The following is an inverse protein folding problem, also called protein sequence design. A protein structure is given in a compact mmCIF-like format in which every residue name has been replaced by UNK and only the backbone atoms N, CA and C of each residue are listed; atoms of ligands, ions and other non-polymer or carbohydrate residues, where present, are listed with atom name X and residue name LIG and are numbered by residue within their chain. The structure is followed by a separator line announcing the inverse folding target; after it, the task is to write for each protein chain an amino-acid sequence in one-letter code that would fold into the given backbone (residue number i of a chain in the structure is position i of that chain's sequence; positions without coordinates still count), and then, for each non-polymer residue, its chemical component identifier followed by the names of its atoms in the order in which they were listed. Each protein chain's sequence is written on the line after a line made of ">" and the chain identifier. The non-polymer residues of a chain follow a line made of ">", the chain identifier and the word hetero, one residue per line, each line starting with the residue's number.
data_IF_238141580480
#
_entry.id   IF_238141580480
#
_cell.length_a   1.000
_cell.length_b   1.000
_cell.length_c   1.000
_cell.angle_alpha   90.00
_cell.angle_beta   90.00
_cell.angle_gamma   90.00
#
_symmetry.space_group_name_H-M   'P 1'
#
loop_
_entity.id
_entity.type
_entity.pdbx_description
1 polymer ?
#
# COMPACT_ATOMS: atom_id res chain seq x y z
N UNK A 1 -12.15 18.42 -2.96
CA UNK A 1 -11.38 19.28 -3.97
C UNK A 1 -11.31 20.44 -3.94
N UNK A 2 -10.45 21.18 -3.64
CA UNK A 2 -10.24 22.65 -3.19
C UNK A 2 -10.90 23.58 -4.87
N UNK A 3 -11.97 23.88 -4.74
CA UNK A 3 -12.36 24.55 -5.58
C UNK A 3 -11.41 25.59 -5.58
N UNK A 4 -10.85 26.25 -7.03
CA UNK A 4 -10.21 27.12 -7.70
C UNK A 4 -11.13 28.68 -7.59
N UNK A 5 -11.01 29.50 -6.58
CA UNK A 5 -11.31 30.65 -6.70
C UNK A 5 -11.01 31.20 -7.85
N UNK A 6 -12.28 31.88 -8.55
CA UNK A 6 -11.68 33.11 -10.01
C UNK A 6 -10.93 34.27 -9.36
N UNK A 7 -10.08 34.61 -10.36
CA UNK A 7 -8.81 34.85 -9.91
C UNK A 7 -9.16 36.01 -9.30
N UNK A 8 -9.24 36.58 -8.29
CA UNK A 8 -9.13 38.01 -7.74
C UNK A 8 -8.05 39.06 -8.36
N UNK A 9 -7.58 40.20 -8.48
CA UNK A 9 -7.32 40.84 -8.99
C UNK A 9 -5.61 41.03 -8.72
N UNK A 10 -4.52 41.85 -8.89
CA UNK A 10 -3.73 41.83 -8.32
C UNK A 10 -3.32 41.64 -7.03
N UNK A 11 -2.40 40.58 -6.42
CA UNK A 11 -1.88 40.11 -5.63
C UNK A 11 -2.10 40.99 -4.23
N UNK A 12 -2.58 40.76 -3.23
CA UNK A 12 -2.74 42.04 -2.47
C UNK A 12 -1.48 41.83 -1.10
N UNK A 13 -0.45 41.18 -1.34
CA UNK A 13 0.84 41.33 -0.45
C UNK A 13 0.41 39.84 0.30
N UNK A 14 -0.55 38.84 0.52
CA UNK A 14 -0.27 38.17 1.39
C UNK A 14 0.99 36.63 0.93
N UNK A 15 1.27 36.18 2.00
CA UNK A 15 1.99 35.50 2.01
C UNK A 15 1.74 34.21 1.01
N UNK A 16 2.28 33.94 0.12
CA UNK A 16 2.25 32.52 -0.77
C UNK A 16 2.83 31.51 -0.44
N UNK A 17 2.00 30.15 -0.10
CA UNK A 17 2.05 28.87 0.57
C UNK A 17 2.34 27.69 -0.74
N UNK A 18 3.21 27.18 -0.99
CA UNK A 18 3.25 26.14 -1.77
C UNK A 18 2.78 24.89 -0.77
N UNK A 19 2.08 23.82 -0.81
CA UNK A 19 1.25 22.78 -0.62
C UNK A 19 1.91 21.85 -1.50
N UNK A 20 1.63 20.77 -1.35
CA UNK A 20 1.72 19.21 -2.45
C UNK A 20 2.75 18.20 -1.79
N UNK A 21 2.34 17.12 -2.20
CA UNK A 21 3.31 15.98 -1.86
C UNK A 21 5.14 16.14 -1.71
N UNK A 22 5.46 15.31 -1.16
CA UNK A 22 7.16 15.32 -1.09
C UNK A 22 7.25 15.39 -2.69
N UNK A 23 8.23 15.63 -2.94
CA UNK A 23 8.62 15.38 -4.48
C UNK A 23 7.95 16.34 -5.49
N UNK A 24 7.23 17.14 -5.35
CA UNK A 24 6.28 17.98 -5.92
C UNK A 24 7.17 19.02 -6.65
N UNK A 25 8.49 19.69 -5.47
CA UNK A 25 9.30 20.18 -6.44
C UNK A 25 8.85 21.80 -5.39
N UNK A 26 8.19 21.85 -4.60
CA UNK A 26 7.76 23.11 -3.24
C UNK A 26 8.78 24.34 -3.36
N UNK A 27 9.93 23.21 -2.78
CA UNK A 27 11.93 24.03 -2.85
C UNK A 27 11.92 24.66 -3.86
N UNK A 28 12.22 23.86 -5.02
CA UNK A 28 12.81 24.69 -6.28
C UNK A 28 11.42 25.74 -7.23
N UNK A 29 10.32 25.29 -6.84
CA UNK A 29 9.32 26.14 -7.47
C UNK A 29 9.25 27.53 -6.66
N UNK A 30 9.31 27.37 -5.38
CA UNK A 30 9.41 28.37 -4.35
C UNK A 30 10.58 29.17 -4.52
N UNK A 31 11.78 28.81 -4.79
CA UNK A 31 12.77 29.77 -4.80
C UNK A 31 12.64 30.79 -5.79
N UNK A 32 12.54 29.93 -6.97
CA UNK A 32 11.92 30.68 -8.80
C UNK A 32 11.10 32.05 -8.36
N UNK A 33 9.85 31.27 -7.71
CA UNK A 33 8.85 32.38 -7.56
C UNK A 33 9.64 33.30 -6.69
N UNK A 34 9.97 33.39 -5.60
CA UNK A 34 10.45 34.09 -4.75
C UNK A 34 11.12 35.25 -5.38
N UNK A 35 12.28 34.87 -6.53
CA UNK A 35 13.08 35.55 -7.42
C UNK A 35 12.33 36.16 -7.81
N UNK A 36 11.41 35.42 -9.24
CA UNK A 36 10.46 36.52 -9.77
C UNK A 36 9.78 37.42 -9.31
N UNK A 37 9.16 37.11 -7.96
CA UNK A 37 8.39 38.38 -7.56
C UNK A 37 8.96 39.08 -6.53
N UNK A 38 10.56 38.45 -6.30
CA UNK A 38 11.33 39.71 -5.47
C UNK A 38 10.85 39.94 -3.91
N UNK A 39 10.51 38.66 -3.46
CA UNK A 39 10.13 38.38 -2.21
C UNK A 39 10.95 37.23 -1.57
N UNK A 40 11.37 36.85 0.09
CA UNK A 40 11.88 36.32 0.27
C UNK A 40 11.49 35.11 0.52
N UNK A 41 11.99 33.64 0.59
CA UNK A 41 12.20 32.29 0.11
C UNK A 41 11.97 31.74 1.74
N UNK A 42 11.15 30.79 2.30
CA UNK A 42 11.54 30.28 3.87
C UNK A 42 10.91 28.82 3.22
N UNK A 43 11.79 27.95 3.70
CA UNK A 43 11.70 26.80 3.45
C UNK A 43 10.95 26.34 5.18
N UNK A 44 10.05 25.78 5.34
CA UNK A 44 9.65 25.05 6.60
C UNK A 44 10.34 24.07 7.48
N UNK A 45 10.50 22.88 6.67
CA UNK A 45 11.53 21.96 7.04
C UNK A 45 13.14 22.70 7.57
N UNK A 46 13.54 23.27 6.90
CA UNK A 46 14.72 24.38 7.85
C UNK A 46 14.37 24.98 8.60
N UNK A 47 12.96 25.62 9.03
CA UNK A 47 13.44 26.33 9.79
C UNK A 47 12.56 25.27 11.17
N UNK A 48 12.18 24.04 10.87
CA UNK A 48 12.21 23.23 11.92
C UNK A 48 13.31 22.85 12.52
N UNK A 49 14.26 22.50 11.41
CA UNK A 49 15.56 21.38 11.78
C UNK A 49 16.50 23.05 12.41
N UNK A 50 16.16 24.00 12.14
CA UNK A 50 17.01 25.42 12.91
C UNK A 50 16.92 25.61 14.06
N UNK A 51 15.19 25.41 14.14
CA UNK A 51 14.69 25.40 16.05
C UNK A 51 15.12 24.18 16.78
N UNK A 52 15.48 23.18 16.27
CA UNK A 52 15.52 21.82 16.89
C UNK A 52 17.21 21.59 17.16
N UNK A 53 17.56 22.32 16.54
CA UNK A 53 19.23 22.43 16.46
C UNK A 53 19.33 20.74 15.62
N UNK A 54 18.68 19.98 14.84
CA UNK A 54 18.76 18.81 14.27
C UNK A 54 18.41 18.46 13.46
N UNK A 55 18.22 17.43 12.15
CA UNK A 55 17.45 17.14 11.09
C UNK A 55 16.07 16.36 11.55
N UNK A 56 15.47 16.75 10.86
CA UNK A 56 14.19 16.29 10.73
C UNK A 56 14.08 14.90 10.79
N UNK A 57 14.78 13.99 10.08
CA UNK A 57 15.28 12.53 10.50
C UNK A 57 15.49 12.17 11.87
N UNK A 58 16.67 13.21 12.41
CA UNK A 58 16.87 13.02 14.01
C UNK A 58 15.30 13.13 14.95
N UNK A 59 14.65 14.22 14.39
CA UNK A 59 13.46 14.32 15.26
C UNK A 59 12.49 13.23 15.32
N UNK A 60 11.95 13.04 14.03
CA UNK A 60 11.39 11.28 13.79
C UNK A 60 11.86 10.40 14.74
N UNK A 61 13.32 10.33 14.59
CA UNK A 61 14.24 8.91 15.30
C UNK A 61 14.05 8.95 16.81
N UNK A 62 13.86 10.44 17.60
CA UNK A 62 14.33 10.46 19.19
C UNK A 62 12.65 11.04 19.59
N UNK A 63 12.41 11.26 19.20
CA UNK A 63 10.60 12.07 19.67
C UNK A 63 9.11 11.87 19.11
N UNK A 64 9.52 10.99 17.70
CA UNK A 64 8.49 10.44 17.00
C UNK A 64 7.71 11.30 16.19
N UNK A 65 6.64 10.94 15.50
CA UNK A 65 5.79 12.24 14.72
C UNK A 65 4.97 13.00 15.15
N UNK A 66 4.30 12.59 16.40
CA UNK A 66 3.55 13.53 17.20
C UNK A 66 4.45 14.50 17.64
N UNK A 67 5.67 14.47 17.93
CA UNK A 67 6.22 15.72 18.51
C UNK A 67 6.87 16.25 17.48
N UNK A 68 7.09 15.98 15.90
CA UNK A 68 7.24 16.65 14.66
C UNK A 68 6.22 17.65 14.10
N UNK A 69 5.37 16.94 13.88
CA UNK A 69 4.08 17.53 13.87
C UNK A 69 3.06 19.03 14.96
N UNK A 70 3.93 18.97 15.79
CA UNK A 70 3.50 19.87 16.83
C UNK A 70 4.32 21.26 16.41
N UNK A 71 5.84 20.45 16.27
CA UNK A 71 6.78 21.65 15.81
C UNK A 71 6.61 21.96 14.82
N UNK A 72 6.25 21.52 13.65
CA UNK A 72 5.93 21.82 12.12
C UNK A 72 4.67 22.83 11.97
N UNK A 73 3.58 22.61 13.07
CA UNK A 73 2.60 23.27 13.25
C UNK A 73 2.76 24.88 13.77
N UNK A 74 3.79 24.97 15.10
CA UNK A 74 4.45 25.94 15.15
C UNK A 74 4.99 26.87 14.60
N UNK A 75 6.02 26.73 13.77
CA UNK A 75 6.83 26.85 12.72
C UNK A 75 5.60 28.00 11.64
N UNK A 76 5.10 27.29 11.03
CA UNK A 76 4.18 27.70 10.12
C UNK A 76 3.18 28.32 10.60
N UNK A 77 2.53 28.43 11.97
CA UNK A 77 1.87 29.65 12.66
C UNK A 77 2.89 30.56 12.62
N UNK A 78 4.07 30.85 12.73
CA UNK A 78 4.97 32.10 12.71
C UNK A 78 5.70 32.38 11.48
N UNK A 79 5.52 31.46 10.42
CA UNK A 79 5.72 32.02 9.11
C UNK A 79 4.83 32.79 8.12
N UNK A 80 3.60 31.96 8.25
CA UNK A 80 1.94 32.66 8.16
C UNK A 80 1.74 34.02 8.85
N UNK A 81 2.72 34.67 9.12
CA UNK A 81 2.31 36.26 10.01
C UNK A 81 1.96 37.56 8.72
N UNK A 82 1.31 37.31 7.66
CA UNK A 82 0.34 38.03 6.92
C UNK A 82 1.25 38.78 6.25
N UNK A 83 2.63 38.89 6.51
CA UNK A 83 4.02 39.20 5.67
C UNK A 83 4.23 38.83 4.13
N UNK A 84 4.55 39.50 3.07
CA UNK A 84 4.59 39.00 1.93
C UNK A 84 6.05 38.41 1.82
N UNK A 85 5.81 37.06 1.31
CA UNK A 85 6.97 35.96 1.34
C UNK A 85 6.07 34.84 0.80
N UNK A 86 7.78 34.05 -0.26
CA UNK A 86 7.20 32.58 -0.41
C UNK A 86 7.22 31.34 0.78
N UNK A 87 6.21 30.92 1.20
CA UNK A 87 6.66 29.53 2.21
C UNK A 87 6.99 28.08 1.27
N UNK A 88 7.52 27.23 0.79
CA UNK A 88 7.57 25.66 1.02
C UNK A 88 7.14 25.33 2.72
N UNK A 89 6.21 24.39 2.31
CA UNK A 89 5.40 23.39 3.57
C UNK A 89 6.59 22.00 3.72
N UNK A 90 6.33 21.33 5.00
CA UNK A 90 6.51 19.49 4.74
C UNK A 90 5.14 19.34 3.96
N UNK A 91 5.29 17.66 3.44
CA UNK A 91 4.72 16.71 2.95
C UNK A 91 3.54 16.80 3.68
N UNK A 92 2.91 16.95 5.06
CA UNK A 92 2.13 16.57 5.32
C UNK A 92 1.46 17.74 6.42
N UNK A 93 1.95 19.21 6.09
CA UNK A 93 1.87 20.19 6.87
C UNK A 93 0.15 20.55 6.78
N UNK A 94 -0.12 20.44 5.38
CA UNK A 94 -1.73 20.56 4.92
C UNK A 94 -2.99 19.72 5.51
N UNK A 95 -2.42 18.81 5.93
CA UNK A 95 -3.22 17.51 6.33
C UNK A 95 -4.15 17.79 7.74
N UNK A 96 -3.05 18.95 8.76
CA UNK A 96 -3.61 19.04 10.14
C UNK A 96 -4.90 20.45 9.41
N UNK A 97 -5.42 20.18 10.23
CA UNK A 97 -7.02 20.73 10.14
C UNK A 97 -6.29 22.68 10.83
N UNK A 98 -5.94 22.79 11.85
CA UNK A 98 -5.35 23.86 12.43
C UNK A 98 -4.38 24.99 11.68
N UNK A 99 -3.45 24.19 10.54
CA UNK A 99 -2.48 24.80 9.63
C UNK A 99 -3.07 24.70 8.73
N UNK A 100 -3.64 23.92 8.02
CA UNK A 100 -5.26 24.41 6.85
C UNK A 100 -5.76 25.46 6.96
N UNK A 101 -6.65 25.62 7.91
CA UNK A 101 -7.43 26.75 8.27
C UNK A 101 -6.56 28.40 8.42
N UNK A 102 -5.20 28.34 8.53
CA UNK A 102 -4.34 29.07 9.06
C UNK A 102 -4.38 29.76 7.43
N UNK A 103 -3.75 28.59 6.99
CA UNK A 103 -3.13 28.97 5.31
C UNK A 103 -3.93 29.59 4.55
N UNK A 104 -5.02 28.77 4.63
CA UNK A 104 -6.86 29.49 4.06
C UNK A 104 -6.73 30.73 4.22
N UNK A 105 -6.71 31.19 5.62
CA UNK A 105 -7.28 32.32 6.13
C UNK A 105 -6.82 33.96 5.58
N UNK A 106 -5.20 33.23 6.12
CA UNK A 106 -3.89 34.47 6.17
C UNK A 106 -2.78 34.24 4.82
N UNK A 107 -2.91 33.36 3.86
CA UNK A 107 -1.87 33.31 2.89
C UNK A 107 -3.15 33.17 1.59
N UNK A 108 -2.25 32.76 0.33
CA UNK A 108 -2.62 32.02 -0.81
C UNK A 108 -2.01 31.25 -0.89
N UNK A 109 -2.70 29.57 -0.84
CA UNK A 109 -2.07 27.93 -1.26
C UNK A 109 -2.02 27.80 -2.23
N UNK A 110 -0.96 27.46 -2.95
CA UNK A 110 -0.97 27.31 -4.28
C UNK A 110 0.04 25.52 -4.13
N UNK A 111 -1.16 24.56 -4.99
CA UNK A 111 -1.05 23.60 -4.84
C UNK A 111 0.08 22.61 -6.38
N UNK A 112 1.39 22.39 -5.56
CA UNK A 112 1.82 21.31 -7.01
C UNK A 112 1.57 20.59 -6.75
N UNK A 113 0.18 19.79 -7.66
CA UNK A 113 -0.03 18.86 -8.05
C UNK A 113 1.19 17.99 -9.36
N UNK A 114 0.73 16.65 -8.92
CA UNK A 114 1.85 16.03 -10.14
C UNK A 114 1.50 14.51 -9.56
N UNK A 115 1.56 13.30 -10.76
CA UNK A 115 1.18 12.32 -10.58
C UNK A 115 2.06 11.50 -9.19
N UNK A 116 1.86 10.61 -8.79
CA UNK A 116 2.22 9.97 -7.63
C UNK A 116 3.86 8.89 -8.14
N UNK A 117 3.63 8.62 -9.58
CA UNK A 117 4.64 8.00 -10.13
C UNK A 117 5.70 8.93 -10.49
N UNK A 118 5.33 10.27 -10.81
CA UNK A 118 6.06 11.18 -11.01
C UNK A 118 7.04 11.38 -9.87
N UNK A 119 5.84 11.67 -8.58
CA UNK A 119 6.80 12.00 -7.26
C UNK A 119 7.52 11.13 -6.40
N UNK A 120 7.37 9.50 -7.20
CA UNK A 120 7.68 8.60 -6.65
C UNK A 120 9.71 8.74 -6.96
N UNK A 121 9.82 9.02 -8.30
CA UNK A 121 10.74 8.62 -9.29
C UNK A 121 11.77 9.67 -8.94
N UNK A 122 10.78 11.17 -8.69
CA UNK A 122 11.46 12.52 -7.79
C UNK A 122 12.18 12.16 -6.48
N UNK A 123 11.48 11.41 -5.77
CA UNK A 123 12.08 10.94 -4.50
C UNK A 123 13.14 10.21 -4.69
N UNK A 124 13.02 9.23 -5.35
CA UNK A 124 14.03 8.31 -5.84
C UNK A 124 15.27 8.79 -6.07
N UNK A 125 15.56 10.07 -7.28
CA UNK A 125 16.59 10.54 -7.70
C UNK A 125 17.65 11.04 -6.63
N UNK A 126 16.89 11.86 -5.51
CA UNK A 126 17.53 12.41 -4.64
C UNK A 126 18.37 11.64 -3.97
N UNK A 127 19.75 11.77 -4.00
CA UNK A 127 21.16 11.43 -3.06
C UNK A 127 21.87 11.52 -1.98
N UNK A 128 20.88 11.17 -1.22
CA UNK A 128 21.31 11.82 0.51
C UNK A 128 20.40 10.59 1.29
N UNK A 129 20.22 9.43 0.91
CA UNK A 129 19.36 8.19 2.04
C UNK A 129 20.49 6.96 1.61
N UNK A 130 21.57 6.82 2.83
CA UNK A 130 22.53 5.51 2.94
C UNK A 130 21.18 4.58 3.04
N UNK A 131 20.10 4.51 3.47
CA UNK A 131 19.79 3.27 3.82
C UNK A 131 18.70 2.11 2.55
N UNK A 132 18.90 2.92 1.29
CA UNK A 132 18.38 2.14 0.16
C UNK A 132 18.95 1.74 -0.64
N UNK A 133 20.75 1.64 0.43
CA UNK A 133 21.62 0.92 -0.92
C UNK A 133 21.30 -0.46 -1.05
N UNK A 134 20.95 -1.37 -1.24
CA UNK A 134 21.05 -3.25 -1.66
C UNK A 134 19.78 -3.77 -1.17
N UNK A 135 18.74 -2.48 -0.89
CA UNK A 135 17.10 -3.28 -0.56
C UNK A 135 16.30 -3.29 -1.41
N UNK A 136 16.03 -4.32 -1.83
CA UNK A 136 14.75 -3.98 -3.00
C UNK A 136 13.62 -3.03 -2.27
N UNK A 137 13.15 -2.47 -3.66
CA UNK A 137 12.10 -1.53 -2.99
C UNK A 137 11.05 -1.63 -2.21
N UNK A 138 10.33 -2.18 -0.93
CA UNK A 138 9.23 -2.55 -0.65
C UNK A 138 7.53 -1.35 -1.58
N UNK A 139 6.97 -1.83 -2.42
CA UNK A 139 5.69 -1.07 -2.95
C UNK A 139 4.36 -1.41 -1.77
N UNK A 140 4.11 -0.30 -1.63
CA UNK A 140 3.17 -0.30 -0.88
C UNK A 140 1.84 0.40 -1.07
N UNK A 141 0.61 -0.21 -1.93
CA UNK A 141 -0.60 0.57 -2.44
C UNK A 141 -1.74 0.49 -1.15
N UNK A 142 -2.10 1.72 -0.96
CA UNK A 142 -3.21 1.47 0.02
C UNK A 142 -4.59 1.37 -0.07
N UNK A 143 -5.68 0.28 -0.33
CA UNK A 143 -6.88 0.27 -0.43
C UNK A 143 -7.68 0.71 0.66
N UNK A 144 -8.04 2.26 0.47
CA UNK A 144 -8.66 3.10 0.92
C UNK A 144 -10.82 2.87 0.88
N UNK A 145 -10.64 2.32 1.69
CA UNK A 145 -12.22 1.48 2.29
C UNK A 145 -12.53 2.23 3.93
N UNK A 146 -11.91 3.07 4.20
CA UNK A 146 -12.67 3.99 5.36
C UNK A 146 -11.88 3.26 6.49
N UNK A 147 -12.79 2.53 7.34
CA UNK A 147 -12.76 1.60 8.75
C UNK A 147 -12.02 0.29 8.12
N UNK A 148 -12.04 -0.17 6.91
CA UNK A 148 -12.04 -1.42 6.53
C UNK A 148 -10.78 -1.17 5.36
N UNK A 149 -9.94 0.03 5.40
CA UNK A 149 -8.94 -0.22 4.81
C UNK A 149 -7.83 -0.66 5.14
N UNK A 150 -6.94 -1.32 4.24
CA UNK A 150 -5.55 -2.32 3.96
C UNK A 150 -4.50 -1.55 3.13
N UNK A 151 -3.45 -2.89 3.49
CA UNK A 151 -2.32 -2.21 2.27
C UNK A 151 -2.05 -3.58 1.75
N UNK A 152 -1.83 -3.00 0.59
CA UNK A 152 -1.16 -4.60 -0.27
C UNK A 152 0.76 -3.95 -0.49
N UNK A 153 1.46 -5.19 0.35
CA UNK A 153 2.56 -4.84 0.39
C UNK A 153 3.14 -5.43 -1.08
N UNK A 154 4.01 -5.07 -2.11
CA UNK A 154 5.01 -5.77 -3.09
C UNK A 154 6.15 -5.76 -2.86
N UNK A 155 6.51 -6.72 -3.13
CA UNK A 155 8.12 -7.05 -2.74
C UNK A 155 8.99 -8.73 -2.90
N UNK A 156 9.88 -8.36 -4.09
CA UNK A 156 10.55 -9.83 -4.10
C UNK A 156 11.16 -10.66 -3.09
N UNK A 157 10.24 -11.41 -3.29
CA UNK A 157 11.60 -12.71 -2.65
C UNK A 157 10.72 -12.08 -0.62
N UNK A 158 9.56 -11.76 -0.52
CA UNK A 158 8.41 -11.71 0.35
C UNK A 158 8.17 -12.87 1.14
N UNK A 159 8.11 -14.09 -0.06
CA UNK A 159 8.06 -14.75 1.19
C UNK A 159 8.75 -15.42 2.10
N UNK A 160 10.30 -14.98 1.97
CA UNK A 160 11.09 -15.28 2.79
C UNK A 160 11.56 -13.95 4.08
N UNK A 161 10.39 -12.78 3.83
CA UNK A 161 10.05 -11.89 4.86
C UNK A 161 8.59 -11.92 5.45
N UNK A 162 7.72 -13.11 5.16
CA UNK A 162 6.35 -12.85 5.77
C UNK A 162 6.27 -12.61 6.93
N UNK A 163 6.70 -13.44 7.54
CA UNK A 163 6.87 -13.49 9.85
C UNK A 163 6.99 -12.04 10.07
N UNK A 164 8.26 -11.56 9.25
CA UNK A 164 8.50 -10.14 9.72
C UNK A 164 7.44 -9.10 9.45
N UNK A 165 7.09 -9.31 8.09
CA UNK A 165 5.62 -8.15 7.92
C UNK A 165 4.45 -8.53 8.40
N UNK A 166 4.14 -9.83 8.81
CA UNK A 166 3.00 -10.22 10.02
C UNK A 166 3.07 -10.23 11.56
N UNK A 167 4.60 -10.17 11.59
CA UNK A 167 4.52 -10.39 13.32
C UNK A 167 3.54 -9.05 13.91
N UNK A 168 3.00 -8.45 13.71
CA UNK A 168 2.30 -7.15 14.18
C UNK A 168 0.47 -7.54 14.50
N UNK A 169 0.33 -8.17 13.34
CA UNK A 169 -0.73 -8.84 13.21
C UNK A 169 -1.14 -9.85 14.15
N UNK A 170 0.11 -11.24 14.23
CA UNK A 170 0.10 -12.70 14.87
C UNK A 170 -0.26 -12.03 16.59
N UNK A 171 0.52 -11.03 17.00
CA UNK A 171 0.13 -10.94 18.81
C UNK A 171 0.01 -12.00 19.53
N UNK A 172 1.23 -12.63 19.18
CA UNK A 172 1.38 -13.76 20.16
C UNK A 172 0.75 -15.25 19.85
N UNK A 173 -0.47 -15.05 19.05
CA UNK A 173 -1.30 -16.13 18.49
C UNK A 173 -0.85 -16.64 17.23
N UNK A 174 -1.36 -18.48 16.83
CA UNK A 174 -0.72 -18.88 16.19
C UNK A 174 -1.53 -18.34 14.73
N UNK A 175 -0.54 -17.93 13.61
CA UNK A 175 -1.67 -18.09 12.17
C UNK A 175 -1.41 -18.89 11.46
N UNK A 176 -2.97 -19.80 11.47
CA UNK A 176 -2.97 -21.48 10.45
C UNK A 176 -3.15 -20.62 8.98
N UNK A 177 -2.17 -21.66 7.99
CA UNK A 177 -2.08 -21.25 6.50
C UNK A 177 -3.33 -22.35 6.13
N UNK A 178 -4.40 -21.87 5.20
CA UNK A 178 -4.91 -22.43 4.13
C UNK A 178 -4.15 -21.95 2.73
N UNK A 179 -3.67 -23.63 2.26
CA UNK A 179 -3.33 -23.64 0.81
C UNK A 179 -3.35 -24.63 0.08
N UNK A 180 -3.66 -25.09 -1.20
CA UNK A 180 -3.85 -26.11 -1.84
C UNK A 180 -2.10 -26.62 -1.91
N UNK A 181 -2.29 -27.47 -2.69
CA UNK A 181 -1.52 -29.21 -3.06
C UNK A 181 -0.61 -28.61 -4.27
N UNK A 182 -0.47 -27.54 -4.75
CA UNK A 182 0.15 -27.18 -6.23
C UNK A 182 1.71 -26.54 -4.79
N UNK A 183 0.91 -26.27 -3.63
CA UNK A 183 2.12 -24.70 -2.88
C UNK A 183 3.19 -25.57 -1.85
N UNK A 184 2.93 -26.89 -2.16
CA UNK A 184 3.51 -28.13 -1.30
C UNK A 184 5.29 -27.46 -1.24
N UNK A 185 5.59 -27.18 -2.46
CA UNK A 185 7.34 -27.12 -2.62
C UNK A 185 7.70 -25.42 -2.11
N UNK A 186 6.41 -24.23 -1.61
CA UNK A 186 6.64 -22.95 -1.28
C UNK A 186 6.68 -22.87 0.20
N UNK A 187 5.61 -23.93 0.88
CA UNK A 187 4.75 -23.74 2.22
C UNK A 187 6.00 -24.07 3.18
N UNK A 188 6.98 -24.89 2.92
CA UNK A 188 8.32 -24.74 4.05
C UNK A 188 8.48 -23.79 4.01
N UNK A 189 9.30 -22.34 3.09
CA UNK A 189 9.87 -21.63 3.17
C UNK A 189 8.77 -20.12 3.75
N UNK A 190 7.66 -20.69 3.54
CA UNK A 190 6.63 -19.78 4.82
C UNK A 190 6.83 -19.79 5.81
N UNK A 191 6.31 -21.24 6.09
CA UNK A 191 6.41 -21.29 8.22
C UNK A 191 7.72 -21.08 8.31
N UNK A 192 8.95 -21.60 8.00
CA UNK A 192 10.30 -21.32 8.22
C UNK A 192 10.59 -19.38 7.92
N UNK A 193 9.62 -18.82 7.29
CA UNK A 193 9.82 -16.81 7.58
C UNK A 193 8.87 -17.02 9.08
N UNK A 194 7.87 -17.31 9.08
CA UNK A 194 6.49 -17.28 10.09
C UNK A 194 8.08 -17.55 11.50
N UNK A 195 8.21 -18.91 11.29
CA UNK A 195 8.65 -19.88 12.66
C UNK A 195 9.81 -18.36 13.05
N UNK A 196 10.71 -18.09 12.26
CA UNK A 196 11.97 -16.56 12.48
C UNK A 196 11.15 -15.64 13.06
N UNK A 197 9.46 -15.42 12.88
CA UNK A 197 9.49 -14.24 13.91
C UNK A 197 8.80 -14.73 15.00
N UNK A 198 8.89 -15.92 15.49
CA UNK A 198 8.14 -16.06 16.36
C UNK A 198 6.50 -16.94 16.60
N UNK A 199 5.89 -16.88 14.94
CA UNK A 199 4.85 -16.96 14.90
C UNK A 199 4.34 -18.74 14.72
N UNK A 200 3.77 -19.39 15.38
CA UNK A 200 3.04 -20.61 15.60
C UNK A 200 2.30 -20.53 14.31
N UNK A 201 2.47 -21.77 12.95
CA UNK A 201 1.54 -22.20 12.09
C UNK A 201 1.45 -23.10 11.78
N UNK A 202 0.06 -23.73 11.95
CA UNK A 202 -0.39 -24.95 10.98
C UNK A 202 -0.99 -24.91 9.54
N UNK A 203 -0.84 -25.95 8.66
CA UNK A 203 -1.49 -25.63 7.54
C UNK A 203 -2.42 -26.61 7.22
N UNK A 204 -3.36 -26.08 6.63
CA UNK A 204 -4.65 -26.95 6.22
C UNK A 204 -4.38 -27.27 4.55
N UNK A 205 -4.11 -28.29 4.32
CA UNK A 205 -3.51 -28.33 2.35
C UNK A 205 -4.84 -28.91 1.75
N UNK A 206 -5.65 -27.92 1.15
CA UNK A 206 -6.56 -28.32 0.21
C UNK A 206 -5.97 -29.22 -1.12
N UNK A 207 -7.14 -29.87 -1.75
CA UNK A 207 -7.24 -29.91 -3.26
C UNK A 207 -6.52 -28.88 -4.23
N UNK A 208 -5.84 -28.88 -5.03
CA UNK A 208 -6.14 -28.19 -6.32
C UNK A 208 -6.96 -27.73 -7.32
N UNK A 209 -7.68 -26.81 -7.55
CA UNK A 209 -8.07 -26.63 -8.61
C UNK A 209 -9.61 -25.86 -8.20
N UNK A 210 -10.36 -25.66 -9.44
CA UNK A 210 -11.71 -24.31 -9.12
C UNK A 210 -12.71 -25.31 -8.38
N UNK A 211 -13.04 -26.87 -8.54
CA UNK A 211 -13.68 -27.65 -7.88
C UNK A 211 -13.36 -27.84 -5.76
N UNK A 212 -12.22 -26.90 -5.36
CA UNK A 212 -12.61 -27.02 -4.27
C UNK A 212 -12.81 -25.44 -3.52
N UNK A 213 -13.50 -24.66 -4.11
CA UNK A 213 -14.44 -23.79 -3.86
C UNK A 213 -15.91 -24.15 -3.56
N UNK A 214 -16.64 -25.09 -2.29
CA UNK A 214 -17.06 -26.17 -2.39
C UNK A 214 -17.67 -25.97 -1.44
N UNK A 215 -18.88 -26.32 -0.66
CA UNK A 215 -19.31 -26.83 0.80
C UNK A 215 -18.56 -27.51 1.40
N UNK A 216 -17.96 -28.56 0.66
CA UNK A 216 -17.49 -30.00 1.87
C UNK A 216 -15.65 -29.04 1.64
N UNK A 217 -15.55 -28.20 1.11
CA UNK A 217 -14.35 -27.73 1.70
C UNK A 217 -13.84 -26.70 2.72
N UNK A 218 -15.49 -25.99 2.74
CA UNK A 218 -15.55 -24.69 3.44
C UNK A 218 -16.01 -25.42 4.71
N UNK A 219 -16.65 -26.09 5.09
CA UNK A 219 -17.18 -27.02 6.05
C UNK A 219 -15.52 -27.47 6.59
N UNK A 220 -14.44 -28.38 5.76
CA UNK A 220 -13.04 -29.10 6.32
C UNK A 220 -12.35 -27.31 6.45
N UNK A 221 -12.19 -26.45 5.91
CA UNK A 221 -11.70 -25.09 6.52
C UNK A 221 -12.32 -24.93 7.30
N UNK A 222 -13.49 -24.98 7.69
CA UNK A 222 -13.66 -24.11 9.34
C UNK A 222 -14.21 -25.19 10.36
N UNK A 223 -13.60 -26.21 10.15
CA UNK A 223 -13.79 -27.63 11.59
C UNK A 223 -12.33 -27.68 11.62
N UNK A 224 -11.02 -27.38 10.98
CA UNK A 224 -9.85 -27.43 11.25
C UNK A 224 -9.41 -26.24 11.52
N UNK A 225 -10.15 -25.22 11.66
CA UNK A 225 -9.66 -24.03 12.06
C UNK A 225 -10.37 -23.89 13.48
N UNK A 226 -11.09 -24.31 13.81
CA UNK A 226 -12.05 -24.67 14.90
C UNK A 226 -11.13 -25.86 15.81
N UNK A 227 -10.93 -26.61 15.19
CA UNK A 227 -9.53 -27.28 16.11
C UNK A 227 -8.52 -26.79 16.60
N UNK A 228 -7.70 -26.09 15.58
CA UNK A 228 -6.88 -25.37 15.35
C UNK A 228 -7.17 -24.09 17.11
N UNK A 229 -8.63 -23.64 17.31
CA UNK A 229 -8.53 -22.67 18.43
C UNK A 229 -8.11 -21.42 18.16
N UNK A 230 -8.91 -21.31 16.81
CA UNK A 230 -8.79 -19.99 16.35
C UNK A 230 -10.18 -19.18 17.12
N UNK A 231 -9.49 -18.03 17.19
CA UNK A 231 -10.06 -17.02 18.30
C UNK A 231 -10.78 -15.76 16.81
N UNK A 232 -11.81 -14.96 17.55
CA UNK A 232 -12.14 -13.85 16.29
C UNK A 232 -11.19 -12.83 16.47
N UNK A 233 -10.27 -12.84 17.10
CA UNK A 233 -9.15 -11.95 17.05
C UNK A 233 -7.45 -12.05 16.03
N UNK A 234 -7.87 -13.93 15.70
CA UNK A 234 -6.37 -14.12 15.14
C UNK A 234 -7.03 -14.28 13.61
N UNK A 235 -5.87 -13.87 13.22
CA UNK A 235 -5.36 -14.18 11.18
C UNK A 235 -5.11 -15.17 11.09
N UNK A 236 -6.22 -15.05 9.73
CA UNK A 236 -5.76 -16.73 9.12
C UNK A 236 -5.02 -16.46 8.13
N UNK A 237 -4.11 -16.87 7.10
CA UNK A 237 -3.54 -16.88 6.34
C UNK A 237 -3.95 -17.65 4.87
N UNK A 238 -4.57 -17.34 3.63
CA UNK A 238 -4.53 -17.63 2.41
C UNK A 238 -3.21 -17.39 1.61
N UNK A 239 -2.79 -18.60 1.68
CA UNK A 239 -1.82 -18.81 0.75
C UNK A 239 -2.07 -19.89 -0.89
N UNK A 240 -2.03 -18.67 -1.55
CA UNK A 240 -2.43 -19.69 -2.87
C UNK A 240 -2.81 -18.62 -3.93
N UNK A 241 -3.66 -19.45 -5.28
CA UNK A 241 -4.85 -18.36 -6.33
C UNK A 241 -5.60 -17.83 -5.32
N UNK A 242 -6.43 -17.16 -6.33
CA UNK A 242 -7.77 -17.08 -6.06
C UNK A 242 -9.20 -17.74 -5.23
N UNK A 243 -8.54 -19.13 -5.87
CA UNK A 243 -9.64 -20.05 -5.37
C UNK A 243 -9.23 -20.21 -3.57
N UNK A 244 -8.28 -20.32 -3.25
CA UNK A 244 -8.02 -20.37 -2.04
C UNK A 244 -7.99 -19.16 -0.83
N UNK A 245 -7.76 -17.70 -1.95
CA UNK A 245 -8.26 -16.63 -1.63
C UNK A 245 -9.84 -16.14 -0.83
N UNK A 246 -10.26 -16.89 -2.14
CA UNK A 246 -12.25 -16.80 -1.80
C UNK A 246 -12.50 -17.66 -0.36
N UNK A 247 -12.33 -18.96 -1.00
CA UNK A 247 -12.42 -19.63 0.18
C UNK A 247 -11.98 -19.70 1.63
N UNK A 248 -11.22 -19.36 1.85
CA UNK A 248 -10.14 -19.05 2.96
C UNK A 248 -10.91 -17.18 3.84
N UNK A 249 -11.11 -16.52 2.61
CA UNK A 249 -11.62 -15.41 3.13
C UNK A 249 -13.11 -15.15 3.74
N UNK A 250 -14.21 -16.41 2.46
CA UNK A 250 -15.64 -16.94 3.33
C UNK A 250 -15.60 -17.65 4.28
N UNK A 251 -14.64 -18.42 4.53
CA UNK A 251 -14.62 -19.47 5.76
C UNK A 251 -14.60 -18.20 6.84
N UNK A 252 -13.39 -17.40 7.21
CA UNK A 252 -13.00 -16.31 7.90
C UNK A 252 -14.23 -15.22 8.15
N UNK A 253 -15.14 -14.96 7.17
CA UNK A 253 -16.21 -13.98 7.28
C UNK A 253 -17.24 -14.73 8.43
N UNK A 254 -17.04 -16.15 8.29
CA UNK A 254 -18.63 -16.96 9.22
C UNK A 254 -17.80 -17.29 9.91
N UNK A 255 -17.04 -17.75 10.26
CA UNK A 255 -16.00 -18.39 11.51
C UNK A 255 -15.81 -17.34 12.64
N UNK A 256 -16.87 -17.53 13.83
CA UNK A 256 -17.20 -17.02 15.12
C UNK A 256 -17.95 -15.76 14.44
N UNK A 257 -18.33 -15.54 13.31
CA UNK A 257 -19.31 -14.51 12.83
C UNK A 257 -18.13 -13.06 12.56
N UNK A 258 -17.22 -13.87 12.36
CA UNK A 258 -15.89 -13.05 11.60
C UNK A 258 -14.54 -12.93 11.85
N UNK A 259 -13.73 -13.23 11.37
CA UNK A 259 -12.55 -13.94 12.22
C UNK A 259 -11.83 -12.70 11.17
N UNK A 260 -10.04 -12.18 11.28
CA UNK A 260 -9.15 -11.85 10.39
C UNK A 260 -8.71 -12.58 9.11
N UNK A 261 -8.28 -12.11 8.21
CA UNK A 261 -7.34 -12.96 7.43
C UNK A 261 -6.51 -12.32 6.98
N UNK A 262 -5.48 -12.60 5.89
CA UNK A 262 -4.34 -12.42 5.20
C UNK A 262 -4.19 -12.76 3.86
N UNK A 263 -4.37 -11.98 2.86
CA UNK A 263 -4.22 -12.51 1.78
C UNK A 263 -2.62 -12.74 1.52
N UNK A 264 -2.12 -13.78 0.52
CA UNK A 264 -0.98 -14.55 0.13
C UNK A 264 -1.10 -14.92 -1.48
N UNK A 265 -1.44 -14.08 -2.29
CA UNK A 265 -1.80 -14.45 -3.58
C UNK A 265 -0.34 -14.80 -4.16
N UNK A 266 -0.51 -16.16 -4.86
CA UNK A 266 0.72 -16.61 -5.82
C UNK A 266 0.25 -17.12 -7.02
N UNK A 267 -0.36 -16.04 -7.95
CA UNK A 267 -0.97 -16.27 -9.04
C UNK A 267 -0.90 -14.88 -9.56
N UNK A 268 -0.60 -14.67 -10.60
CA UNK A 268 -0.65 -13.53 -11.01
C UNK A 268 -2.13 -13.01 -11.45
N UNK A 269 -3.18 -13.44 -12.10
CA UNK A 269 -4.66 -13.45 -11.89
C UNK A 269 -4.99 -12.79 -9.92
N UNK A 270 -4.74 -13.42 -9.42
CA UNK A 270 -4.61 -13.02 -7.67
C UNK A 270 -4.43 -12.15 -7.25
N UNK A 271 -3.00 -11.89 -7.69
CA UNK A 271 -2.15 -10.75 -7.57
C UNK A 271 -2.41 -9.27 -7.78
N UNK A 272 -3.14 -9.36 -9.20
CA UNK A 272 -3.97 -8.06 -9.82
C UNK A 272 -5.67 -7.77 -9.80
N UNK A 273 -6.29 -9.31 -9.53
CA UNK A 273 -7.80 -8.78 -8.92
C UNK A 273 -8.48 -9.43 -7.65
N UNK A 274 -8.40 -10.73 -7.03
CA UNK A 274 -8.90 -11.71 -6.53
C UNK A 274 -8.58 -11.08 -4.84
N UNK A 275 -7.19 -10.26 -4.74
CA UNK A 275 -6.51 -10.44 -3.63
C UNK A 275 -7.04 -8.95 -3.01
N UNK A 276 -8.06 -8.18 -4.19
CA UNK A 276 -8.73 -7.00 -3.99
C UNK A 276 -9.98 -6.67 -4.05
N UNK A 277 -10.91 -5.99 -2.73
CA UNK A 277 -12.18 -5.47 -3.02
C UNK A 277 -12.72 -6.10 -2.17
N UNK A 278 -12.43 -7.48 -1.76
CA UNK A 278 -12.55 -8.32 -0.48
C UNK A 278 -14.17 -9.41 -0.81
N UNK A 279 -14.39 -9.50 -1.92
CA UNK A 279 -15.36 -10.44 -2.34
C UNK A 279 -14.89 -11.76 -2.16
N UNK A 280 -15.00 -12.85 -1.59
CA UNK A 280 -15.03 -14.14 -1.02
C UNK A 280 -16.22 -14.93 -1.13
N UNK A 281 -16.21 -15.76 -1.82
CA UNK A 281 -16.98 -16.99 -2.24
C UNK A 281 -16.57 -18.66 -2.01
N UNK A 282 -17.65 -19.45 -2.45
CA UNK A 282 -17.52 -20.81 -3.02
C UNK A 282 -18.86 -21.23 -4.21
N UNK A 283 -18.15 -21.95 -4.91
CA UNK A 283 -19.14 -22.64 -6.09
C UNK A 283 -20.28 -22.92 -5.47
N UNK A 284 -21.43 -23.39 -5.91
CA UNK A 284 -22.60 -23.60 -5.61
C UNK A 284 -23.03 -24.63 -6.89
N UNK A 285 -23.90 -25.78 -6.89
CA UNK A 285 -24.10 -26.36 -8.32
C UNK A 285 -25.61 -25.23 -9.10
N UNK A 286 -25.54 -24.66 -8.62
CA UNK A 286 -26.17 -23.10 -9.84
C UNK A 286 -25.22 -22.51 -10.19
N UNK A 287 -23.97 -22.44 -9.88
CA UNK A 287 -23.18 -22.10 -10.33
C UNK A 287 -21.67 -21.16 -9.63
N UNK A 288 -21.31 -20.24 -10.51
CA UNK A 288 -19.67 -19.69 -9.77
C UNK A 288 -19.89 -18.80 -9.19
N UNK A 289 -19.29 -18.40 -7.58
CA UNK A 289 -19.45 -17.45 -6.69
C UNK A 289 -20.84 -17.20 -6.51
N UNK A 290 -22.07 -17.69 -6.14
CA UNK A 290 -22.87 -17.55 -5.49
C UNK A 290 -23.45 -17.48 -4.32
N UNK A 291 -22.05 -17.65 -3.49
CA UNK A 291 -22.38 -17.80 -2.02
C UNK A 291 -20.98 -17.70 -1.41
N UNK A 292 -21.33 -16.50 -0.88
CA UNK A 292 -20.13 -15.68 -0.58
C UNK A 292 -20.28 -14.54 0.40
N UNK A 293 -19.41 -13.75 1.05
CA UNK A 293 -19.19 -12.54 1.92
C UNK A 293 -18.37 -11.06 1.34
N UNK A 294 -18.80 -9.97 1.39
CA UNK A 294 -17.75 -9.16 1.32
C UNK A 294 -16.97 -9.36 2.67
N UNK A 295 -15.87 -9.64 3.06
CA UNK A 295 -15.22 -9.57 4.10
C UNK A 295 -13.46 -9.00 3.17
N UNK A 296 -13.18 -7.88 4.01
CA UNK A 296 -11.97 -7.22 3.55
C UNK A 296 -10.58 -8.45 4.60
N UNK A 297 -9.53 -8.19 4.00
CA UNK A 297 -8.01 -8.78 4.16
C UNK A 297 -7.63 -7.54 5.38
N UNK A 298 -7.08 -7.86 6.17
CA UNK A 298 -6.20 -7.18 7.58
C UNK A 298 -4.46 -6.43 6.34
N UNK A 299 -4.36 -7.32 5.54
CA UNK A 299 -3.25 -7.31 4.43
C UNK A 299 -3.02 -7.94 3.36
N UNK A 300 -2.70 -7.71 2.70
CA UNK A 300 -2.47 -8.12 0.99
C UNK A 300 -0.63 -8.30 0.99
N UNK A 301 -0.20 -9.45 1.01
CA UNK A 301 1.29 -9.77 0.62
C UNK A 301 2.01 -10.42 -0.39
N UNK A 302 2.46 -9.89 -1.65
CA UNK A 302 2.15 -10.34 -3.20
C UNK A 302 4.05 -10.09 -3.05
N UNK A 303 4.48 -11.61 -3.48
CA UNK A 303 5.66 -11.61 -4.16
C UNK A 303 5.48 -11.86 -5.25
N UNK A 304 6.50 -11.10 -6.00
CA UNK A 304 6.16 -11.63 -7.71
C UNK A 304 7.39 -12.49 -8.09
N UNK A 305 8.19 -13.24 -7.00
CA UNK A 305 9.43 -13.86 -7.60
C UNK A 305 8.48 -15.70 -7.41
N UNK A 306 7.31 -15.56 -6.50
CA UNK A 306 6.22 -16.89 -6.73
C UNK A 306 5.54 -17.52 -8.13
N UNK A 307 6.12 -16.21 -8.81
CA UNK A 307 5.63 -16.63 -10.42
C UNK A 307 6.67 -17.44 -11.18
N UNK A 308 7.87 -17.19 -10.75
CA UNK A 308 8.99 -18.00 -11.76
C UNK A 308 8.37 -19.36 -11.55
N UNK A 309 7.60 -20.30 -10.71
CA UNK A 309 7.22 -21.63 -10.49
C UNK A 309 5.72 -21.91 -11.22
N UNK A 310 5.34 -20.76 -11.46
CA UNK A 310 3.64 -20.88 -11.75
C UNK A 310 3.51 -21.14 -13.36
N UNK A 311 2.64 -22.58 -14.14
CA UNK A 311 2.79 -22.30 -15.28
C UNK A 311 2.77 -21.86 -15.81
N UNK A 312 3.36 -21.14 -17.16
CA UNK A 312 3.44 -20.50 -18.35
C UNK A 312 1.98 -20.04 -18.82
N UNK A 313 0.86 -21.21 -18.77
CA UNK A 313 -0.57 -20.53 -18.95
C UNK A 313 -1.21 -19.84 -18.22
N UNK A 314 -0.82 -19.88 -16.48
CA UNK A 314 -1.70 -19.15 -15.87
C UNK A 314 -0.82 -17.86 -15.62
N UNK A 315 0.16 -18.19 -15.73
CA UNK A 315 0.93 -16.49 -16.00
C UNK A 315 0.18 -15.75 -16.75
N UNK A 316 -0.05 -16.06 -17.91
CA UNK A 316 -0.62 -15.10 -19.56
C UNK A 316 -2.20 -15.23 -19.16
N UNK A 317 -2.79 -16.42 -18.15
CA UNK A 317 -4.39 -15.98 -17.71
C UNK A 317 -4.44 -14.78 -16.66
N UNK A 318 -3.38 -14.39 -15.93
CA UNK A 318 -3.51 -13.40 -15.20
C UNK A 318 -2.93 -12.08 -16.11
N UNK A 319 -2.41 -12.23 -16.92
CA UNK A 319 -2.10 -11.00 -17.59
C UNK A 319 -2.85 -10.64 -18.52
N UNK A 320 -4.01 -11.33 -18.64
CA UNK A 320 -5.37 -10.74 -19.39
C UNK A 320 -6.37 -9.94 -18.29
N UNK A 321 -6.04 -10.27 -17.40
CA UNK A 321 -6.86 -9.33 -16.31
C UNK A 321 -5.84 -7.89 -16.40
N UNK A 322 -4.49 -7.81 -16.21
CA UNK A 322 -3.42 -7.03 -16.57
C UNK A 322 -4.02 -6.16 -17.31
N UNK A 323 -4.13 -6.19 -19.17
CA UNK A 323 -4.38 -5.74 -19.57
C UNK A 323 -5.56 -5.06 -20.05
N UNK A 324 -6.67 -5.83 -18.93
CA UNK A 324 -8.02 -5.37 -19.27
C UNK A 324 -8.33 -4.26 -18.61
N UNK A 325 -7.29 -3.72 -17.34
CA UNK A 325 -7.12 -2.52 -16.08
C UNK A 325 -6.73 -1.38 -17.64
N UNK A 326 -5.72 -2.11 -18.28
CA UNK A 326 -5.40 -0.98 -19.25
C UNK A 326 -6.39 -0.36 -20.00
N UNK A 327 -6.92 -1.12 -20.62
CA UNK A 327 -8.30 -1.42 -21.79
C UNK A 327 -9.72 -0.31 -21.29
N UNK A 328 -9.72 -0.78 -19.30
CA UNK A 328 -11.35 -0.08 -19.30
C UNK A 328 -10.82 1.74 -18.42
N UNK A 329 -10.06 1.97 -18.31
CA UNK A 329 -9.70 3.22 -17.31
C UNK A 329 -8.23 3.47 -17.73
N UNK A 330 -7.53 3.33 -18.17
CA UNK A 330 -5.74 3.32 -17.98
C UNK A 330 -4.88 3.43 -19.41
N UNK A 331 -5.29 4.36 -20.35
CA UNK A 331 -4.73 3.74 -22.03
C UNK A 331 -3.17 4.03 -22.21
N UNK A 332 -2.38 4.87 -21.14
CA UNK A 332 -1.31 4.78 -20.98
C UNK A 332 -0.24 3.29 -20.22
N UNK A 333 -1.42 2.73 -19.49
CA UNK A 333 -0.72 1.53 -18.92
C UNK A 333 -1.28 0.49 -19.52
N UNK A 334 -2.31 0.61 -21.25
CA UNK A 334 -2.47 -0.47 -21.96
C UNK A 334 -1.11 -0.39 -22.43
N UNK A 335 -0.70 0.80 -23.58
CA UNK A 335 0.36 1.25 -23.92
C UNK A 335 1.60 0.16 -23.73
N UNK A 336 2.01 0.55 -22.31
CA UNK A 336 3.18 0.12 -21.18
C UNK A 336 2.68 -1.16 -21.29
N UNK A 337 1.78 -1.98 -21.31
CA UNK A 337 1.16 -3.69 -21.53
C UNK A 337 1.82 -3.95 -22.84
N UNK A 338 1.10 -3.29 -23.99
CA UNK A 338 1.72 -3.83 -25.39
C UNK A 338 3.27 -3.65 -25.16
N UNK A 339 4.08 -2.47 -25.07
CA UNK A 339 5.45 -2.78 -25.05
C UNK A 339 6.03 -3.52 -24.01
N UNK A 340 5.28 -3.82 -22.58
CA UNK A 340 6.17 -5.04 -22.08
C UNK A 340 6.12 -6.36 -21.67
N UNK A 341 4.64 -6.76 -22.45
CA UNK A 341 3.99 -8.33 -22.38
C UNK A 341 5.21 -8.88 -22.59
N UNK A 342 6.44 -9.17 -23.51
CA UNK A 342 7.04 -9.93 -23.30
C UNK A 342 8.05 -10.20 -22.49
N UNK A 343 8.65 -9.01 -22.01
CA UNK A 343 9.54 -8.92 -20.76
C UNK A 343 8.53 -9.46 -19.35
N UNK A 344 7.41 -9.43 -19.24
CA UNK A 344 6.59 -9.92 -17.96
C UNK A 344 6.66 -11.18 -17.70
N UNK A 345 6.26 -11.59 -18.94
CA UNK A 345 5.93 -13.16 -19.57
C UNK A 345 7.29 -14.19 -19.24
N UNK A 346 7.89 -13.27 -19.70
CA UNK A 346 9.48 -13.95 -19.71
C UNK A 346 10.03 -13.77 -18.20
N UNK A 347 9.67 -13.02 -17.07
CA UNK A 347 10.13 -13.30 -15.75
C UNK A 347 10.79 -11.98 -15.45
N UNK A 348 11.03 -11.08 -15.86
CA UNK A 348 11.41 -10.04 -16.11
C UNK A 348 10.56 -9.41 -14.88
N UNK A 349 11.70 -9.18 -13.15
CA UNK A 349 11.22 -9.04 -12.07
C UNK A 349 10.44 -7.31 -12.16
N UNK A 350 10.81 -6.25 -12.88
CA UNK A 350 10.21 -4.71 -12.54
C UNK A 350 9.40 -4.98 -13.53
N UNK A 351 9.25 -5.19 -14.86
CA UNK A 351 7.71 -5.56 -15.06
C UNK A 351 7.08 -6.54 -14.52
N UNK A 352 6.91 -7.42 -13.54
CA UNK A 352 6.20 -8.21 -12.97
C UNK A 352 5.38 -7.46 -11.69
N UNK A 353 6.87 -6.69 -10.99
CA UNK A 353 6.46 -5.42 -9.87
C UNK A 353 5.40 -4.61 -10.30
N UNK A 354 5.60 -4.16 -11.88
CA UNK A 354 4.60 -2.73 -12.08
C UNK A 354 2.92 -2.94 -12.41
N UNK A 355 3.09 -4.37 -13.07
CA UNK A 355 1.99 -5.09 -13.64
C UNK A 355 1.31 -5.48 -12.18
#
# INVERSE_FOLDING_TARGET
>A
MLQTPEPAGRWSGKPIVLIGLMGAGKTTVGRRLAQRMRLPFVDADHEIEAAAGMSVADIFERFGEPYFRDGERRVISRLVDGAPKVIATGGGAFMNEGTRALILERGIAVWLDAEPEVLADRVRRRDTRPLLRGRDPVTIVPVALGERSYDVRIEAGLLARAGAALAHLANGRPMPIVTDENLRGHLPGLQASLRAAGIASEAIVLPAGEGTKSWANLEKVTDSLLELGVERSDHIIAFGGGVIGDLTGFAASILKRGCNFVQFPTTLLSQVDSSVGGKTAINSAAGKNLVGAFHQPALVLIDPDLLDTLPARQVRAGYAEVVKYGLIDDFAFFEWCEANAAALLDGDAQTREHA
#
